data_IF_200816946230
#
_entry.id   IF_200816946230
#
_cell.length_a   1.000
_cell.length_b   1.000
_cell.length_c   1.000
_cell.angle_alpha   90.00
_cell.angle_beta   90.00
_cell.angle_gamma   90.00
#
_symmetry.space_group_name_H-M   'P 1'
#
loop_
_entity.id
_entity.type
_entity.pdbx_description
1 polymer ?
#
# COMPACT_ATOMS: atom_id res chain seq x y z
N UNK A 1 -27.70 -25.18 -11.64
CA UNK A 1 -26.72 -24.86 -10.68
C UNK A 1 -26.72 -24.92 -9.13
N UNK A 2 -26.46 -26.11 -8.63
CA UNK A 2 -26.93 -26.00 -7.09
C UNK A 2 -26.09 -24.43 -5.87
N UNK A 3 -26.90 -23.98 -5.00
CA UNK A 3 -26.96 -23.04 -4.31
C UNK A 3 -25.38 -23.02 -3.83
N UNK A 4 -24.92 -24.21 -3.71
CA UNK A 4 -23.47 -24.31 -3.00
C UNK A 4 -22.44 -23.97 -3.82
N UNK A 5 -22.59 -24.91 -5.18
CA UNK A 5 -21.13 -24.11 -6.20
C UNK A 5 -21.57 -22.55 -6.37
N UNK A 6 -22.22 -21.85 -6.74
CA UNK A 6 -22.53 -20.55 -6.71
C UNK A 6 -21.94 -19.68 -5.38
N UNK A 7 -22.00 -20.32 -4.34
CA UNK A 7 -21.25 -19.93 -2.82
C UNK A 7 -20.18 -20.31 -2.86
N UNK A 8 -19.77 -21.07 -3.50
CA UNK A 8 -18.50 -21.94 -3.34
C UNK A 8 -17.05 -21.30 -4.50
N UNK A 9 -17.94 -20.87 -5.49
CA UNK A 9 -17.58 -19.93 -6.96
C UNK A 9 -17.30 -18.27 -6.15
N UNK A 10 -18.09 -18.13 -5.60
CA UNK A 10 -17.76 -16.89 -4.92
C UNK A 10 -16.92 -16.85 -4.05
N UNK A 11 -16.65 -17.54 -3.15
CA UNK A 11 -15.62 -17.46 -2.27
C UNK A 11 -14.32 -18.28 -2.45
N UNK A 12 -14.25 -19.07 -3.61
CA UNK A 12 -12.76 -19.07 -4.20
C UNK A 12 -12.51 -18.33 -5.07
N UNK A 13 -13.02 -16.84 -5.81
CA UNK A 13 -12.72 -15.85 -6.71
C UNK A 13 -12.72 -14.67 -5.39
N UNK A 14 -12.82 -14.80 -4.11
CA UNK A 14 -12.26 -13.86 -3.06
C UNK A 14 -11.14 -14.26 -2.66
N UNK A 15 -11.22 -15.49 -2.71
CA UNK A 15 -9.76 -16.00 -2.24
C UNK A 15 -8.59 -16.35 -2.97
N UNK A 16 -9.08 -16.03 -4.36
CA UNK A 16 -7.84 -15.83 -5.11
C UNK A 16 -7.48 -14.64 -5.25
N UNK A 17 -8.31 -13.46 -4.85
CA UNK A 17 -7.71 -11.83 -3.99
C UNK A 17 -7.77 -11.61 -3.16
N UNK A 18 -7.50 -12.49 -2.23
CA UNK A 18 -6.60 -12.74 -1.39
C UNK A 18 -5.13 -13.51 -1.20
N UNK A 19 -5.06 -14.36 -2.28
CA UNK A 19 -3.78 -15.01 -2.49
C UNK A 19 -3.10 -13.80 -3.77
N UNK A 20 -3.53 -12.96 -4.51
CA UNK A 20 -3.02 -11.86 -5.04
C UNK A 20 -2.17 -11.26 -4.31
N UNK A 21 -3.11 -10.40 -2.81
CA UNK A 21 -2.48 -9.49 -2.24
C UNK A 21 -1.29 -10.54 -1.37
N UNK A 22 -1.31 -11.58 -0.67
CA UNK A 22 -0.28 -12.12 -0.39
C UNK A 22 0.94 -12.00 -1.27
N UNK A 23 0.75 -13.03 -2.15
CA UNK A 23 1.81 -12.89 -2.98
C UNK A 23 2.58 -11.13 -3.60
N UNK A 24 2.08 -10.60 -3.51
CA UNK A 24 2.35 -9.05 -3.62
C UNK A 24 3.37 -8.58 -2.61
N UNK A 25 2.58 -8.56 -1.59
CA UNK A 25 3.39 -9.07 -0.41
C UNK A 25 4.67 -9.42 0.10
N UNK A 26 4.72 -10.93 0.10
CA UNK A 26 5.72 -11.52 -0.41
C UNK A 26 6.99 -11.07 -1.20
N UNK A 27 6.46 -11.01 -3.03
CA UNK A 27 7.48 -10.59 -4.06
C UNK A 27 7.78 -9.00 -3.28
N UNK A 28 7.68 -8.09 -2.49
CA UNK A 28 7.92 -7.01 -1.93
C UNK A 28 8.60 -6.97 -0.51
N UNK A 29 8.84 -7.98 0.11
CA UNK A 29 9.54 -8.37 1.50
C UNK A 29 10.34 -7.47 1.29
N UNK A 30 11.51 -7.75 0.35
CA UNK A 30 12.77 -7.11 -0.24
C UNK A 30 12.72 -5.37 -0.41
N UNK A 31 11.38 -5.02 -0.72
CA UNK A 31 11.54 -3.67 -1.36
C UNK A 31 11.58 -2.89 -0.19
N UNK A 32 12.39 -1.42 -0.75
CA UNK A 32 12.63 0.03 0.43
C UNK A 32 11.41 0.39 0.38
N UNK A 33 10.60 0.85 1.31
CA UNK A 33 9.71 1.67 1.98
C UNK A 33 8.06 1.13 1.28
N UNK A 34 8.51 0.08 1.31
CA UNK A 34 7.60 -1.01 1.08
C UNK A 34 6.16 -1.17 1.97
N UNK A 35 4.82 -0.85 1.69
CA UNK A 35 3.97 -1.13 2.90
C UNK A 35 3.16 -2.09 2.60
N UNK A 36 2.81 -3.70 3.34
CA UNK A 36 2.03 -4.33 3.39
C UNK A 36 0.71 -4.08 3.17
N UNK A 37 -0.59 -4.61 2.42
CA UNK A 37 -1.54 -4.95 1.96
C UNK A 37 -2.06 -6.10 3.02
N UNK A 38 -3.56 -5.84 3.41
CA UNK A 38 -4.60 -6.44 3.79
C UNK A 38 -5.90 -6.40 3.31
N UNK A 39 -6.51 -7.69 3.04
CA UNK A 39 -7.89 -7.84 2.91
C UNK A 39 -8.54 -7.71 3.79
N UNK A 40 -9.53 -7.45 4.03
CA UNK A 40 -10.89 -7.28 5.43
C UNK A 40 -11.71 -8.02 4.37
N UNK A 41 -12.38 -9.14 5.24
CA UNK A 41 -13.75 -9.93 4.54
C UNK A 41 -15.20 -9.45 5.36
N UNK A 42 -15.77 -9.25 4.34
CA UNK A 42 -17.23 -8.92 5.24
C UNK A 42 -18.22 -10.32 4.37
N UNK A 43 -19.10 -10.63 5.41
CA UNK A 43 -20.36 -11.48 5.37
C UNK A 43 -21.10 -10.42 4.12
N UNK A 44 -21.55 -11.46 2.76
CA UNK A 44 -22.70 -11.01 2.05
C UNK A 44 -24.20 -11.34 3.12
N UNK A 45 -25.32 -10.52 2.54
CA UNK A 45 -26.59 -10.33 3.01
C UNK A 45 -27.03 -12.13 3.12
N UNK A 46 -27.17 -12.55 4.48
CA UNK A 46 -28.00 -13.33 4.81
C UNK A 46 -29.69 -13.25 3.83
N UNK A 47 -29.91 -14.16 3.29
CA UNK A 47 -31.11 -14.87 3.13
C UNK A 47 -31.59 -15.48 4.50
N UNK A 48 -33.09 -14.89 5.21
CA UNK A 48 -33.87 -15.40 5.94
C UNK A 48 -35.05 -16.24 5.40
N UNK A 49 -35.07 -17.40 5.86
CA UNK A 49 -36.46 -18.13 5.11
C UNK A 49 -37.47 -18.44 6.39
N UNK A 50 -38.52 -17.11 6.83
CA UNK A 50 -39.38 -17.48 7.96
C UNK A 50 -40.43 -18.53 7.67
N UNK A 51 -40.16 -19.55 7.68
CA UNK A 51 -41.06 -20.76 7.62
C UNK A 51 -42.99 -20.89 8.32
N UNK A 52 -42.76 -20.24 9.06
CA UNK A 52 -43.87 -20.25 10.29
C UNK A 52 -44.74 -19.28 10.47
N UNK A 53 -46.28 -19.48 10.39
CA UNK A 53 -47.60 -18.38 10.47
C UNK A 53 -47.62 -17.42 11.83
N UNK A 54 -47.88 -16.87 11.50
CA UNK A 54 -47.69 -15.48 12.76
C UNK A 54 -48.77 -15.88 14.16
N UNK A 55 -49.18 -17.34 13.82
CA UNK A 55 -49.89 -17.56 15.03
C UNK A 55 -49.58 -18.50 16.13
N UNK A 56 -48.48 -19.34 15.62
CA UNK A 56 -47.30 -19.96 16.54
C UNK A 56 -46.78 -19.32 16.99
N UNK A 57 -46.31 -17.87 18.19
CA UNK A 57 -45.69 -17.52 18.67
C UNK A 57 -45.75 -18.32 20.28
N UNK A 58 -44.72 -18.96 20.21
CA UNK A 58 -44.03 -20.07 21.36
C UNK A 58 -43.22 -19.25 21.55
N UNK A 59 -42.80 -18.98 22.53
CA UNK A 59 -41.39 -17.79 23.24
C UNK A 59 -40.39 -19.20 23.04
N UNK A 60 -40.02 -18.95 21.88
CA UNK A 60 -38.59 -19.45 21.29
C UNK A 60 -36.88 -18.91 22.15
N UNK A 61 -36.45 -19.30 22.86
CA UNK A 61 -34.95 -19.36 22.85
C UNK A 61 -34.11 -18.96 21.93
N UNK A 62 -34.59 -19.61 20.41
CA UNK A 62 -33.47 -19.93 19.05
C UNK A 62 -34.33 -18.74 18.16
N UNK A 63 -33.34 -17.93 17.51
CA UNK A 63 -33.64 -17.38 16.60
C UNK A 63 -34.76 -18.02 15.19
N UNK A 64 -35.31 -17.01 14.84
CA UNK A 64 -36.71 -17.71 14.19
C UNK A 64 -36.35 -17.63 12.77
N UNK A 65 -36.23 -18.96 12.17
CA UNK A 65 -36.10 -18.86 10.46
C UNK A 65 -35.06 -19.45 10.76
N UNK A 66 -34.83 -20.23 9.06
CA UNK A 66 -33.19 -20.40 8.31
C UNK A 66 -32.72 -20.15 7.74
N UNK A 67 -31.21 -19.30 8.45
CA UNK A 67 -30.35 -18.46 7.91
C UNK A 67 -29.75 -18.85 6.94
N UNK A 68 -29.57 -18.65 6.01
CA UNK A 68 -28.80 -19.38 5.03
C UNK A 68 -27.86 -18.23 4.34
N UNK A 69 -26.13 -18.45 4.66
CA UNK A 69 -25.71 -17.28 4.25
C UNK A 69 -25.05 -17.53 2.48
N UNK A 70 -24.77 -16.20 1.46
CA UNK A 70 -24.53 -16.46 0.31
C UNK A 70 -23.20 -16.15 0.01
N UNK A 71 -22.31 -16.35 0.62
CA UNK A 71 -20.41 -16.31 1.05
C UNK A 71 -19.88 -15.18 1.46
N UNK A 72 -18.24 -14.60 1.48
CA UNK A 72 -18.12 -13.88 1.76
C UNK A 72 -17.66 -13.00 0.78
N UNK A 73 -17.39 -11.18 0.53
CA UNK A 73 -16.77 -10.57 0.14
C UNK A 73 -15.46 -9.81 0.70
N UNK A 74 -14.49 -9.84 0.15
CA UNK A 74 -13.58 -8.68 0.10
C UNK A 74 -14.34 -7.60 0.31
N UNK A 75 -13.79 -6.80 1.45
CA UNK A 75 -14.90 -5.31 1.61
C UNK A 75 -13.92 -4.60 1.24
N UNK A 76 -12.73 -4.37 2.18
CA UNK A 76 -11.85 -3.26 1.64
C UNK A 76 -10.24 -3.83 1.82
N UNK A 77 -9.19 -3.25 0.70
CA UNK A 77 -7.77 -3.70 0.94
C UNK A 77 -7.33 -2.65 1.55
N UNK A 78 -6.22 -2.75 2.55
CA UNK A 78 -6.17 -1.52 3.26
C UNK A 78 -4.58 -1.90 3.15
N UNK A 79 -3.88 -0.56 3.23
CA UNK A 79 -2.35 -0.53 3.23
C UNK A 79 -2.34 -0.23 4.94
N UNK A 80 -1.39 -0.82 5.47
CA UNK A 80 -0.98 -1.06 6.53
C UNK A 80 0.53 0.21 6.59
N UNK A 81 0.35 1.17 7.18
CA UNK A 81 1.51 2.15 7.48
C UNK A 81 2.18 2.24 8.31
N UNK A 82 2.51 1.64 9.48
CA UNK A 82 3.08 0.52 10.73
C UNK A 82 4.60 0.96 9.69
N UNK A 83 5.60 1.15 10.77
CA UNK A 83 6.82 1.61 9.77
C UNK A 83 7.38 0.15 10.18
N UNK A 84 8.53 0.25 9.10
CA UNK A 84 9.33 -0.93 8.80
C UNK A 84 10.15 -0.94 9.78
N UNK A 85 11.35 -2.09 9.86
CA UNK A 85 12.89 -2.04 10.21
C UNK A 85 13.78 -1.03 9.49
N UNK A 86 14.29 0.09 10.28
CA UNK A 86 15.63 0.70 9.25
C UNK A 86 16.92 -0.15 9.88
N UNK A 87 17.15 -0.18 8.64
CA UNK A 87 18.70 -1.19 8.14
C UNK A 87 19.57 0.36 7.98
N UNK A 88 20.80 0.24 8.55
CA UNK A 88 21.75 1.23 8.67
C UNK A 88 22.60 0.70 6.75
N UNK A 89 22.85 1.51 6.20
CA UNK A 89 23.18 0.50 4.52
C UNK A 89 24.60 1.44 4.39
N UNK A 90 24.93 2.30 4.84
CA UNK A 90 26.24 3.45 5.06
C UNK A 90 26.15 3.84 3.46
N UNK A 91 25.62 4.35 3.01
CA UNK A 91 25.62 4.78 1.17
C UNK A 91 24.85 6.30 1.88
N UNK A 92 25.88 7.03 1.17
CA UNK A 92 25.74 8.93 1.55
C UNK A 92 24.51 9.01 0.93
N UNK A 93 23.38 8.76 -0.11
CA UNK A 93 22.48 9.09 -0.81
C UNK A 93 20.97 8.17 0.08
N UNK A 94 21.25 7.41 1.29
CA UNK A 94 20.55 6.44 1.42
C UNK A 94 19.57 7.76 2.65
N UNK A 95 18.60 7.46 2.71
CA UNK A 95 17.40 8.67 3.78
C UNK A 95 16.41 7.67 4.29
N UNK A 96 16.49 7.40 5.40
CA UNK A 96 14.79 6.66 5.97
C UNK A 96 14.14 8.05 6.91
N UNK A 97 12.85 7.48 6.76
CA UNK A 97 11.42 8.51 7.56
C UNK A 97 11.64 7.73 8.91
N UNK A 98 11.87 8.49 9.95
CA UNK A 98 11.54 7.86 11.31
C UNK A 98 10.50 8.08 11.99
N UNK A 99 9.25 8.93 11.33
CA UNK A 99 8.27 9.14 11.71
C UNK A 99 6.91 8.84 10.90
N UNK A 100 5.86 8.16 11.42
CA UNK A 100 5.10 7.40 10.88
C UNK A 100 4.13 8.48 10.29
N UNK A 101 3.56 7.77 8.67
CA UNK A 101 3.18 8.89 7.80
C UNK A 101 3.31 9.94 7.34
N UNK A 102 4.80 10.04 7.21
CA UNK A 102 6.06 10.99 6.42
C UNK A 102 6.09 10.65 4.86
N UNK A 103 6.24 10.84 4.17
CA UNK A 103 6.78 10.85 2.84
C UNK A 103 7.37 11.55 2.34
N UNK A 104 8.16 11.50 0.88
CA UNK A 104 8.78 12.14 0.94
C UNK A 104 8.49 12.49 -1.15
N UNK A 105 8.75 13.59 -1.80
CA UNK A 105 7.80 14.34 -2.78
C UNK A 105 8.70 13.82 -3.89
N UNK A 106 8.09 13.41 -4.77
CA UNK A 106 9.01 12.82 -6.29
C UNK A 106 7.85 13.53 -7.69
N UNK A 107 8.99 14.22 -8.38
CA UNK A 107 7.86 14.39 -9.58
C UNK A 107 8.11 12.96 -10.61
N UNK A 108 7.05 12.41 -11.06
CA UNK A 108 6.67 11.04 -11.80
C UNK A 108 5.97 11.69 -13.08
N UNK A 109 6.19 11.38 -14.01
CA UNK A 109 5.10 10.93 -14.95
C UNK A 109 3.87 9.95 -14.59
N UNK A 110 3.05 10.85 -15.17
CA UNK A 110 1.44 10.57 -15.06
C UNK A 110 1.06 10.62 -16.61
N UNK A 111 1.04 9.44 -17.27
CA UNK A 111 0.79 9.69 -18.50
C UNK A 111 1.48 10.37 -19.66
N UNK A 112 1.27 11.88 -19.87
CA UNK A 112 1.56 12.70 -21.08
C UNK A 112 1.87 14.08 -19.71
N UNK A 113 1.63 13.83 -18.65
CA UNK A 113 1.90 15.18 -17.51
C UNK A 113 3.00 14.52 -16.48
N UNK A 114 3.33 15.37 -16.00
CA UNK A 114 4.56 15.65 -14.71
C UNK A 114 3.65 15.94 -13.72
N UNK A 115 3.28 14.51 -12.73
CA UNK A 115 2.77 15.09 -11.32
C UNK A 115 3.40 14.64 -10.43
N UNK A 116 3.05 15.33 -9.12
CA UNK A 116 3.89 15.09 -8.01
C UNK A 116 3.27 13.98 -7.52
N UNK A 117 4.52 12.80 -6.98
CA UNK A 117 3.94 11.54 -5.97
C UNK A 117 4.84 11.54 -4.96
N UNK A 118 4.21 10.76 -3.93
CA UNK A 118 4.15 10.34 -2.58
C UNK A 118 5.60 9.20 -2.68
N UNK A 119 6.55 8.87 -1.58
CA UNK A 119 6.89 7.95 -1.99
C UNK A 119 7.29 7.67 -0.39
N UNK A 120 7.47 6.59 0.33
CA UNK A 120 8.60 6.30 1.35
C UNK A 120 9.74 5.76 1.08
N UNK A 121 10.61 5.36 0.05
CA UNK A 121 11.71 4.86 -0.22
C UNK A 121 12.57 6.03 -0.47
N UNK A 122 13.65 6.19 0.10
CA UNK A 122 14.69 6.82 0.43
C UNK A 122 15.76 6.85 -0.27
N UNK A 123 15.77 5.54 -1.03
CA UNK A 123 17.29 5.04 -1.76
C UNK A 123 17.67 6.09 -2.82
N UNK A 124 17.79 7.24 -2.65
CA UNK A 124 18.35 8.52 -4.13
C UNK A 124 19.78 7.86 -4.59
N UNK A 125 19.51 8.69 -5.97
CA UNK A 125 20.51 8.08 -6.84
C UNK A 125 20.87 9.56 -7.92
N UNK A 126 22.23 9.58 -7.83
CA UNK A 126 22.30 10.90 -8.78
C UNK A 126 22.51 10.88 -10.50
N UNK A 127 21.40 11.65 -11.01
CA UNK A 127 21.56 11.56 -12.65
C UNK A 127 21.94 12.44 -13.25
N UNK A 128 23.16 12.90 -14.03
CA UNK A 128 23.64 14.15 -14.83
C UNK A 128 22.60 14.22 -15.73
N UNK A 129 22.13 15.91 -15.68
CA UNK A 129 21.75 16.43 -16.37
C UNK A 129 22.33 16.97 -17.80
N UNK A 130 23.45 17.29 -17.29
CA UNK A 130 24.73 18.10 -18.30
C UNK A 130 25.65 17.90 -17.76
N UNK A 131 26.89 18.10 -18.39
CA UNK A 131 28.04 18.27 -17.87
C UNK A 131 28.48 19.14 -16.46
N UNK A 132 27.95 19.51 -15.97
CA UNK A 132 27.75 20.45 -14.68
C UNK A 132 27.42 20.11 -13.94
N UNK A 133 25.63 19.60 -14.17
CA UNK A 133 24.55 19.88 -13.53
C UNK A 133 24.45 18.37 -13.29
N UNK A 134 24.09 17.85 -11.83
CA UNK A 134 23.66 16.71 -11.32
C UNK A 134 21.97 17.22 -10.65
N UNK A 135 20.72 15.90 -10.55
CA UNK A 135 19.52 15.80 -10.23
C UNK A 135 19.90 14.48 -9.60
N UNK A 136 18.93 14.78 -8.21
CA UNK A 136 18.64 13.18 -7.24
C UNK A 136 17.41 12.92 -7.81
N UNK A 137 17.53 11.43 -7.70
CA UNK A 137 16.55 11.02 -8.58
C UNK A 137 16.36 9.60 -7.91
N UNK A 138 14.98 8.86 -7.54
CA UNK A 138 15.07 7.41 -7.58
C UNK A 138 15.34 6.59 -8.67
N UNK A 139 15.96 5.23 -8.06
CA UNK A 139 15.89 4.13 -8.46
C UNK A 139 15.30 4.20 -9.65
N UNK A 140 13.99 4.67 -10.68
CA UNK A 140 13.18 4.55 -11.39
C UNK A 140 13.46 6.20 -12.30
N UNK A 141 14.49 6.84 -11.97
CA UNK A 141 14.68 7.97 -12.59
C UNK A 141 13.65 9.17 -12.43
N UNK A 142 12.76 9.07 -10.93
CA UNK A 142 11.94 10.28 -11.11
C UNK A 142 12.76 11.60 -10.11
N UNK A 143 12.14 12.72 -10.63
CA UNK A 143 13.39 13.98 -9.75
C UNK A 143 12.67 13.65 -8.31
N UNK A 144 13.71 14.06 -7.39
CA UNK A 144 13.23 13.84 -5.95
C UNK A 144 12.63 15.56 -6.19
N UNK A 145 11.67 16.15 -5.20
CA UNK A 145 11.63 17.45 -5.41
C UNK A 145 12.21 18.40 -3.87
N UNK A 146 12.35 19.62 -3.69
CA UNK A 146 12.35 20.47 -2.83
C UNK A 146 10.71 20.47 -1.86
N UNK A 147 11.44 21.67 -1.01
CA UNK A 147 10.08 21.82 -0.18
C UNK A 147 9.20 22.50 -1.09
N UNK A 148 9.54 23.58 -2.00
CA UNK A 148 8.77 24.11 -2.92
C UNK A 148 8.30 24.01 -4.16
N UNK A 149 8.44 22.29 -4.35
CA UNK A 149 8.23 21.26 -5.73
C UNK A 149 9.17 21.83 -6.73
N UNK A 150 10.23 22.07 -6.28
CA UNK A 150 11.59 22.10 -7.79
C UNK A 150 12.14 21.03 -7.42
N UNK A 151 12.62 20.66 -8.90
CA UNK A 151 13.66 19.52 -8.73
C UNK A 151 14.82 19.57 -8.20
N UNK A 152 15.71 18.65 -6.85
CA UNK A 152 17.08 18.81 -6.38
C UNK A 152 17.82 19.12 -7.56
N UNK A 153 18.82 19.79 -7.89
CA UNK A 153 19.74 19.97 -8.91
C UNK A 153 20.73 20.66 -8.37
N UNK A 154 22.10 20.01 -8.69
CA UNK A 154 23.32 20.85 -8.11
C UNK A 154 24.33 20.69 -8.48
N UNK A 155 25.19 21.71 -8.95
CA UNK A 155 26.55 21.96 -9.27
C UNK A 155 27.80 21.02 -9.13
N UNK A 156 28.12 19.83 -10.23
CA UNK A 156 29.60 19.52 -9.85
C UNK A 156 29.19 18.26 -9.52
N UNK A 157 30.46 17.70 -9.03
CA UNK A 157 30.61 15.83 -8.36
C UNK A 157 30.43 16.10 -7.30
N UNK A 158 29.38 15.56 -6.59
CA UNK A 158 29.51 14.91 -5.12
C UNK A 158 30.39 13.94 -4.37
N UNK A 159 30.78 15.15 -3.73
CA UNK A 159 32.35 14.08 -2.66
C UNK A 159 31.58 13.83 -1.13
N UNK A 160 30.68 14.74 -0.64
CA UNK A 160 29.62 14.46 1.04
C UNK A 160 28.50 15.32 1.01
N UNK A 161 28.04 14.53 1.26
CA UNK A 161 26.52 14.78 1.64
C UNK A 161 26.26 14.61 3.03
N UNK A 162 26.13 15.74 3.74
CA UNK A 162 25.40 16.15 5.12
C UNK A 162 24.50 16.34 5.84
N UNK A 163 23.34 16.03 6.57
CA UNK A 163 22.47 15.88 6.79
C UNK A 163 22.01 16.60 8.13
N UNK A 164 21.32 17.66 8.09
CA UNK A 164 20.97 18.95 9.15
C UNK A 164 19.79 18.06 9.94
N UNK A 165 19.34 18.72 11.16
CA UNK A 165 18.50 18.66 11.93
C UNK A 165 16.88 18.90 11.50
N UNK A 166 16.86 19.53 10.63
CA UNK A 166 15.35 20.46 10.06
C UNK A 166 15.12 19.49 8.70
N UNK A 167 15.85 18.59 8.45
CA UNK A 167 15.47 17.87 7.18
C UNK A 167 16.59 18.89 6.19
N UNK A 168 17.15 19.49 6.43
CA UNK A 168 18.17 20.09 4.89
C UNK A 168 19.21 19.03 4.61
N UNK A 169 19.50 18.87 3.37
CA UNK A 169 20.41 18.19 2.80
C UNK A 169 21.28 19.13 2.51
N UNK A 170 22.79 18.92 2.80
CA UNK A 170 23.87 19.52 2.10
C UNK A 170 25.20 18.78 1.68
N UNK A 171 24.89 19.19 0.07
CA UNK A 171 25.65 18.76 -1.02
C UNK A 171 27.28 19.42 -0.84
N UNK A 172 27.98 19.10 -0.37
CA UNK A 172 29.48 19.52 -1.08
C UNK A 172 30.19 18.53 -2.13
N UNK A 173 30.53 19.84 -2.94
CA UNK A 173 31.48 19.46 -3.86
C UNK A 173 33.01 19.11 -3.69
N UNK A 174 33.75 19.07 -4.84
CA UNK A 174 35.45 18.48 -4.61
C UNK A 174 36.36 20.19 -4.34
N UNK A 175 35.54 21.46 -4.79
CA UNK A 175 36.03 23.06 -4.96
C UNK A 175 35.68 23.26 -3.53
N UNK A 176 34.69 23.02 -2.63
CA UNK A 176 34.51 23.75 -1.54
C UNK A 176 33.52 24.12 -1.15
N UNK A 177 32.39 24.37 -2.29
CA UNK A 177 31.00 24.73 -2.43
C UNK A 177 30.23 24.06 -1.57
N UNK A 178 29.37 24.61 -1.00
CA UNK A 178 28.24 23.92 -0.26
C UNK A 178 27.46 24.64 -0.55
N UNK A 179 25.90 23.57 -1.13
CA UNK A 179 24.63 23.88 -1.44
C UNK A 179 23.61 23.01 -0.71
N UNK A 180 23.03 23.78 -0.03
CA UNK A 180 22.02 23.05 0.97
C UNK A 180 20.09 23.38 0.24
N UNK A 181 19.29 21.74 0.37
CA UNK A 181 18.05 21.55 0.15
C UNK A 181 17.68 21.58 0.68
N UNK A 182 16.14 21.96 1.15
CA UNK A 182 15.15 21.42 1.74
C UNK A 182 14.32 20.84 1.13
N UNK A 183 14.95 19.13 1.70
CA UNK A 183 13.97 17.88 0.97
C UNK A 183 12.69 17.63 0.91
N UNK A 184 11.85 18.01 0.08
CA UNK A 184 10.36 18.24 0.11
C UNK A 184 9.88 16.80 1.13
N UNK A 185 9.23 16.69 2.07
CA UNK A 185 8.36 16.00 3.24
C UNK A 185 7.37 16.50 3.54
N UNK A 186 6.31 15.59 3.27
CA UNK A 186 5.16 15.62 3.94
C UNK A 186 4.62 14.94 5.10
N UNK A 187 3.73 15.26 5.41
CA UNK A 187 2.71 14.34 6.63
C UNK A 187 1.12 14.15 5.87
N UNK A 188 1.12 12.60 5.53
CA UNK A 188 -0.35 12.39 5.00
C UNK A 188 -0.69 11.89 6.59
N UNK A 189 -2.51 12.52 6.92
CA UNK A 189 -2.98 12.10 7.99
C UNK A 189 -3.63 10.51 7.62
N UNK A 190 -4.12 10.37 6.02
CA UNK A 190 -4.74 9.28 5.98
C UNK A 190 -4.31 8.82 4.43
N UNK A 191 -2.85 7.64 4.60
CA UNK A 191 -2.56 6.92 4.14
C UNK A 191 -3.48 6.20 2.93
N UNK A 192 -4.86 5.80 3.62
CA UNK A 192 -6.29 4.74 2.77
C UNK A 192 -6.31 5.40 1.81
N UNK A 193 -6.54 7.26 1.83
CA UNK A 193 -7.16 7.70 0.81
C UNK A 193 -5.96 7.48 -0.92
N UNK A 194 -4.77 7.85 -0.33
CA UNK A 194 -4.08 6.99 -1.75
C UNK A 194 -3.75 6.18 -2.66
N UNK A 195 -4.05 6.06 -3.83
CA UNK A 195 -3.89 5.32 -4.36
C UNK A 195 -2.49 5.49 -4.86
N UNK A 196 -2.28 3.15 -4.67
CA UNK A 196 -0.94 3.05 -5.65
C UNK A 196 -0.88 3.04 -6.86
N UNK A 197 -0.28 3.78 -7.73
CA UNK A 197 0.33 3.93 -8.88
C UNK A 197 1.38 3.13 -9.48
N UNK A 198 1.76 2.58 -8.80
CA UNK A 198 3.00 1.66 -8.42
C UNK A 198 4.35 1.95 -8.43
N UNK A 199 5.29 0.97 -8.44
CA UNK A 199 7.07 1.79 -8.16
C UNK A 199 7.00 2.60 -6.48
N UNK A 200 6.09 2.08 -5.75
CA UNK A 200 6.25 2.49 -4.46
C UNK A 200 5.41 3.80 -4.55
N UNK A 201 4.91 4.18 -5.56
CA UNK A 201 4.33 5.44 -5.81
C UNK A 201 3.07 5.99 -5.04
N UNK A 202 2.96 6.82 -4.70
CA UNK A 202 1.44 7.33 -4.06
C UNK A 202 1.06 8.64 -4.56
N UNK A 203 -0.04 8.26 -5.48
CA UNK A 203 -0.87 9.57 -5.89
C UNK A 203 -2.49 10.16 -5.17
N UNK A 204 -2.89 11.08 -5.27
CA UNK A 204 -3.95 11.82 -4.94
C UNK A 204 -4.83 11.38 -5.86
N UNK A 205 -6.12 10.24 -6.05
CA UNK A 205 -7.19 10.08 -6.87
C UNK A 205 -7.90 11.53 -7.30
N UNK A 206 -8.00 11.73 -8.90
CA UNK A 206 -8.64 12.93 -9.23
C UNK A 206 -9.78 13.11 -8.62
N UNK A 207 -10.64 12.09 -8.50
CA UNK A 207 -12.12 12.66 -7.75
C UNK A 207 -12.03 13.37 -6.54
N UNK A 208 -11.00 13.11 -5.69
CA UNK A 208 -10.58 14.21 -4.49
C UNK A 208 -10.99 15.58 -4.50
N UNK A 209 -10.46 15.93 -6.05
CA UNK A 209 -10.46 17.40 -6.49
C UNK A 209 -11.97 17.63 -6.77
N UNK A 210 -12.96 17.07 -6.52
CA UNK A 210 -14.53 17.48 -6.62
C UNK A 210 -15.22 17.64 -5.17
N UNK A 211 -14.66 16.96 -4.06
CA UNK A 211 -15.30 16.62 -2.84
C UNK A 211 -15.01 17.97 -1.93
N UNK A 212 -15.80 18.02 -0.99
CA UNK A 212 -15.91 19.12 0.45
C UNK A 212 -14.38 18.35 0.65
N UNK A 213 -13.71 17.76 0.67
CA UNK A 213 -12.25 17.65 1.35
C UNK A 213 -11.30 18.10 0.19
N UNK A 214 -10.15 18.93 0.58
CA UNK A 214 -8.98 19.36 -0.56
C UNK A 214 -8.43 18.85 -0.37
N UNK A 215 -7.26 18.35 -1.22
CA UNK A 215 -5.80 18.02 -1.28
C UNK A 215 -5.16 18.47 0.28
N UNK A 216 -5.20 19.52 0.64
CA UNK A 216 -4.32 20.05 1.63
C UNK A 216 -5.18 19.76 2.97
N UNK A 217 -6.24 18.94 3.19
CA UNK A 217 -6.40 18.60 4.30
C UNK A 217 -5.83 17.05 4.45
N UNK A 218 -5.86 16.52 3.93
CA UNK A 218 -4.75 14.91 3.21
C UNK A 218 -3.85 15.11 3.99
N UNK A 219 -3.18 16.28 3.33
CA UNK A 219 -1.43 16.22 2.77
C UNK A 219 -1.20 17.22 3.62
N UNK A 220 -0.36 17.64 4.80
CA UNK A 220 0.32 18.74 5.13
C UNK A 220 1.64 18.91 4.76
N UNK A 221 2.41 19.86 3.92
CA UNK A 221 3.36 19.63 3.58
C UNK A 221 4.27 20.40 4.90
N UNK A 222 5.44 19.64 5.24
CA UNK A 222 6.09 19.89 6.90
C UNK A 222 7.19 21.16 5.75
N UNK A 223 6.98 22.69 5.95
CA UNK A 223 7.32 23.68 5.43
C UNK A 223 7.42 24.46 7.07
N UNK A 224 8.53 25.51 6.79
CA UNK A 224 8.94 26.37 8.09
C UNK A 224 8.96 25.72 9.54
N UNK A 225 8.36 26.12 10.58
CA UNK A 225 8.57 26.22 11.54
C UNK A 225 7.50 24.13 12.02
N UNK A 226 7.15 23.53 11.05
CA UNK A 226 6.79 22.36 11.35
C UNK A 226 7.80 21.27 10.80
N UNK A 227 8.94 21.75 9.94
CA UNK A 227 10.46 20.96 9.75
C UNK A 227 10.61 20.26 10.82
N UNK A 228 10.67 21.07 12.06
CA UNK A 228 11.20 20.28 13.51
C UNK A 228 10.28 18.86 14.23
N UNK A 229 9.48 18.72 12.88
CA UNK A 229 9.30 17.22 13.10
C UNK A 229 9.49 16.30 12.27
N UNK A 230 10.11 16.77 11.65
CA UNK A 230 10.77 15.49 10.30
C UNK A 230 11.86 14.96 11.27
N UNK A 231 11.38 13.16 11.06
CA UNK A 231 12.23 12.71 11.63
C UNK A 231 13.10 12.38 10.46
N UNK A 232 14.29 12.44 10.31
CA UNK A 232 14.96 11.79 9.23
C UNK A 232 16.39 11.09 9.57
N UNK A 233 16.73 9.93 9.08
CA UNK A 233 17.93 9.76 9.60
C UNK A 233 18.72 9.17 8.36
N UNK A 234 20.59 9.70 7.93
CA UNK A 234 20.82 9.31 7.49
C UNK A 234 21.86 8.14 7.29
N UNK A 235 21.77 7.78 5.60
CA UNK A 235 22.67 6.46 5.69
C UNK A 235 21.97 5.04 6.16
N UNK A 236 20.70 4.96 6.40
CA UNK A 236 19.81 4.50 6.48
C UNK A 236 18.71 4.17 5.60
N UNK A 237 17.89 2.99 5.66
CA UNK A 237 16.83 2.80 4.53
C UNK A 237 15.57 2.24 5.45
N UNK A 238 14.10 2.56 5.24
CA UNK A 238 13.38 1.85 5.81
C UNK A 238 12.66 0.53 5.08
N UNK A 239 12.85 -0.54 5.78
CA UNK A 239 12.66 -2.04 4.86
C UNK A 239 11.26 -2.03 5.22
N UNK A 240 10.76 -3.37 4.07
CA UNK A 240 9.46 -3.24 3.95
C UNK A 240 8.81 -4.54 5.82
N UNK A 241 7.18 -3.23 5.66
CA UNK A 241 6.95 -3.60 7.11
C UNK A 241 5.97 -5.51 6.93
N UNK A 242 6.48 -6.23 5.98
CA UNK A 242 5.68 -7.51 5.70
C UNK A 242 6.81 -8.24 6.56
N UNK A 243 6.20 -9.40 7.14
CA UNK A 243 6.47 -10.74 8.04
C UNK A 243 6.62 -11.67 6.73
N UNK A 244 7.13 -12.10 6.51
CA UNK A 244 7.78 -13.14 5.80
C UNK A 244 6.99 -14.59 5.91
N UNK A 245 7.35 -15.06 6.87
CA UNK A 245 6.41 -16.30 7.88
C UNK A 245 5.57 -15.96 7.80
N UNK A 246 4.76 -14.83 8.45
CA UNK A 246 3.05 -14.66 8.61
C UNK A 246 2.51 -14.80 7.15
N UNK A 247 2.84 -14.32 6.24
CA UNK A 247 2.30 -14.03 4.55
C UNK A 247 2.67 -15.23 4.34
N UNK A 248 3.76 -16.66 4.37
CA UNK A 248 3.80 -17.97 4.25
C UNK A 248 2.98 -18.61 4.43
N UNK A 249 2.73 -18.29 5.58
CA UNK A 249 1.60 -19.42 6.88
C UNK A 249 0.42 -18.65 6.09
N UNK A 250 -0.29 -17.56 5.86
CA UNK A 250 -1.41 -16.72 5.03
C UNK A 250 -1.61 -17.60 4.28
N UNK A 251 -0.65 -17.32 3.28
CA UNK A 251 -0.22 -18.29 1.83
C UNK A 251 -0.97 -19.97 1.68
N UNK A 252 -0.32 -20.42 3.09
CA UNK A 252 -0.57 -22.24 2.50
C UNK A 252 -2.03 -22.14 3.15
N UNK A 253 -2.82 -21.18 4.47
CA UNK A 253 -4.09 -21.79 4.41
C UNK A 253 -5.14 -20.95 3.99
N UNK A 254 -4.44 -19.99 3.06
CA UNK A 254 -5.64 -19.50 1.78
C UNK A 254 -5.75 -20.64 0.65
N UNK A 255 -4.60 -21.27 0.11
CA UNK A 255 -4.34 -22.07 -0.34
C UNK A 255 -5.09 -23.63 0.15
N UNK A 256 -4.78 -23.95 0.73
CA UNK A 256 -5.42 -24.92 1.61
C UNK A 256 -7.38 -24.90 1.93
N UNK A 257 -7.43 -24.02 2.01
CA UNK A 257 -9.15 -23.27 2.11
C UNK A 257 -9.82 -23.22 0.29
N UNK A 258 -8.66 -22.70 -0.56
CA UNK A 258 -9.20 -22.49 -2.12
C UNK A 258 -9.70 -23.64 -2.80
N UNK A 259 -8.90 -25.08 -2.16
CA UNK A 259 -8.33 -26.43 -2.73
C UNK A 259 -9.78 -26.81 -1.96
N UNK A 260 -9.98 -26.65 -0.61
CA UNK A 260 -11.40 -27.11 -0.07
C UNK A 260 -12.75 -26.99 -0.74
N UNK A 261 -12.77 -25.72 -1.33
CA UNK A 261 -13.78 -25.04 -2.28
C UNK A 261 -14.25 -25.69 -3.27
N UNK A 262 -12.99 -25.78 -3.74
CA UNK A 262 -12.73 -26.72 -5.44
C UNK A 262 -13.35 -28.12 -5.22
N UNK A 263 -12.88 -28.70 -4.00
CA UNK A 263 -13.23 -30.44 -4.16
C UNK A 263 -14.89 -29.85 -3.63
N UNK A 264 -15.19 -28.75 -2.85
CA UNK A 264 -17.18 -28.58 -2.40
C UNK A 264 -17.92 -28.45 -4.05
N UNK A 265 -17.34 -27.82 -5.01
CA UNK A 265 -17.81 -27.85 -6.16
C UNK A 265 -17.80 -28.94 -6.63
N UNK A 266 -16.78 -30.33 -6.96
CA UNK A 266 -16.78 -31.06 -7.58
C UNK A 266 -17.48 -32.57 -6.93
N UNK A 267 -17.90 -32.61 -5.54
CA UNK A 267 -18.67 -32.87 -4.82
C UNK A 267 -19.78 -32.72 -5.17
N UNK A 268 -20.26 -31.65 -5.16
CA UNK A 268 -21.88 -30.50 -5.62
C UNK A 268 -22.16 -31.34 -6.98
N UNK A 269 -21.07 -31.18 -7.92
CA UNK A 269 -21.08 -31.67 -9.29
C UNK A 269 -21.70 -32.90 -9.52
N UNK A 270 -20.76 -34.16 -8.73
CA UNK A 270 -20.86 -35.80 -8.64
C UNK A 270 -22.51 -35.85 -7.75
N UNK A 271 -23.18 -35.22 -6.98
CA UNK A 271 -24.50 -35.21 -6.19
C UNK A 271 -25.64 -35.25 -7.41
N UNK A 272 -25.35 -34.01 -8.07
CA UNK A 272 -25.95 -33.49 -9.22
C UNK A 272 -25.76 -34.87 -10.55
N UNK A 273 -25.20 -35.27 -10.89
CA UNK A 273 -24.93 -36.32 -11.45
C UNK A 273 -25.65 -37.52 -10.86
N UNK A 274 -25.42 -37.93 -9.77
CA UNK A 274 -26.19 -39.08 -9.48
C UNK A 274 -27.67 -39.21 -9.45
N UNK A 275 -28.27 -37.76 -8.70
CA UNK A 275 -29.33 -37.40 -8.87
C UNK A 275 -30.08 -37.19 -10.65
N UNK A 276 -29.24 -36.99 -11.43
CA UNK A 276 -30.33 -36.91 -12.82
C UNK A 276 -29.60 -38.24 -13.45
N UNK A 277 -28.82 -39.66 -12.67
CA UNK A 277 -29.35 -41.03 -13.28
C UNK A 277 -29.75 -41.66 -11.97
N UNK A 278 -30.81 -40.83 -11.29
CA UNK A 278 -31.63 -41.81 -10.72
C UNK A 278 -32.80 -42.04 -11.62
N UNK A 279 -33.24 -40.68 -12.57
CA UNK A 279 -34.25 -40.52 -13.14
C UNK A 279 -34.71 -40.71 -14.73
#
# INVERSE_FOLDING_TARGET
MSRITYTALNTMSQLQKQLDIISNNVANVDTTGYKKQRASFQELLIQQHNNHSVSDRSPRLTPEGVRIGTGGKVSQIQTIATQGSLKDTGRSLDFALTVPNQYFKVLAPNGNELNIHYTRDGAFYLSPINDSEVALVTSEGHYVLDQDNNPIIFNGDLKKVALGDDGMVTFSNETGDSESFALGIVQIHNPQALVKTGNNLLTIPDHFQNDDITADDLIVPLVGAARDQIGLQHQALEQSNVDLIEEMTNLIQTQRAYQLQARAITLADQMSGLVNGIR
#
